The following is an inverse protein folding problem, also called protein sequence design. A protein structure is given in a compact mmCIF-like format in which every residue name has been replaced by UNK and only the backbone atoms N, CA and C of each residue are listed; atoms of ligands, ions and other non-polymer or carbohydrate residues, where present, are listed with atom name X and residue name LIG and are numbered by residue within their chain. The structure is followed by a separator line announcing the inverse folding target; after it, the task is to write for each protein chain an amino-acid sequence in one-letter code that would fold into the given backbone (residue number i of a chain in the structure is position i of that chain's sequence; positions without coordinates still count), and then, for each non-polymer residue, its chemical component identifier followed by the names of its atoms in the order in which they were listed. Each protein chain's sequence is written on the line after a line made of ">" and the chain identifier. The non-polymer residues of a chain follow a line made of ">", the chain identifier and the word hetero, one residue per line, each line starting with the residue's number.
data_IF_554327241285
#
_entry.id   IF_554327241285
#
_cell.length_a   1.000
_cell.length_b   1.000
_cell.length_c   1.000
_cell.angle_alpha   90.00
_cell.angle_beta   90.00
_cell.angle_gamma   90.00
#
_symmetry.space_group_name_H-M   'P 1'
#
loop_
_entity.id
_entity.type
_entity.pdbx_description
1 polymer ?
#
# COMPACT_ATOMS: atom_id res chain seq x y z
N UNK A 1 -0.07 -40.92 -15.10
CA UNK A 1 -1.10 -39.59 -14.85
C UNK A 1 -2.47 -39.64 -14.31
N UNK A 2 -2.83 -39.90 -13.15
CA UNK A 2 -4.07 -40.04 -12.49
C UNK A 2 -4.80 -38.76 -13.14
N UNK A 3 -6.42 -38.56 -13.88
CA UNK A 3 -6.98 -37.58 -14.46
C UNK A 3 -8.02 -37.22 -12.85
N UNK A 4 -7.66 -36.10 -12.30
CA UNK A 4 -8.65 -35.88 -11.44
C UNK A 4 -9.93 -35.59 -11.54
N UNK A 5 -10.90 -36.52 -11.39
CA UNK A 5 -12.38 -36.12 -11.69
C UNK A 5 -13.32 -34.86 -11.02
N UNK A 6 -13.72 -34.15 -11.95
CA UNK A 6 -14.89 -32.78 -11.39
C UNK A 6 -15.40 -33.14 -10.00
N UNK A 7 -15.93 -34.61 -10.00
CA UNK A 7 -16.48 -34.09 -8.49
C UNK A 7 -15.49 -34.33 -7.70
N UNK A 8 -14.32 -35.36 -7.72
CA UNK A 8 -13.08 -35.22 -6.92
C UNK A 8 -12.23 -33.53 -6.55
N UNK A 9 -12.52 -33.00 -7.56
CA UNK A 9 -11.84 -31.61 -7.81
C UNK A 9 -13.04 -30.89 -6.85
N UNK A 10 -14.05 -30.52 -7.10
CA UNK A 10 -15.38 -30.23 -5.87
C UNK A 10 -15.04 -30.64 -4.33
N UNK A 11 -14.89 -31.97 -4.33
CA UNK A 11 -15.29 -32.42 -2.79
C UNK A 11 -13.88 -31.82 -2.03
N UNK A 12 -12.39 -31.93 -2.77
CA UNK A 12 -11.59 -31.02 -2.35
C UNK A 12 -12.02 -29.77 -2.00
N UNK A 13 -12.42 -28.82 -2.92
CA UNK A 13 -12.71 -27.25 -3.06
C UNK A 13 -13.64 -27.02 -2.24
N UNK A 14 -14.68 -27.76 -1.65
CA UNK A 14 -15.81 -27.94 -0.31
C UNK A 14 -15.44 -28.19 0.72
N UNK A 15 -14.08 -29.41 0.73
CA UNK A 15 -13.51 -29.62 1.72
C UNK A 15 -12.22 -28.53 2.99
N UNK A 16 -11.50 -27.92 1.61
CA UNK A 16 -10.67 -26.19 1.48
C UNK A 16 -11.97 -25.52 2.15
N UNK A 17 -13.01 -24.70 1.92
CA UNK A 17 -13.54 -23.96 2.38
C UNK A 17 -14.20 -24.03 3.42
N UNK A 18 -14.57 -25.66 3.65
CA UNK A 18 -14.97 -25.40 5.30
C UNK A 18 -14.10 -25.46 5.84
N UNK A 19 -13.12 -26.07 5.98
CA UNK A 19 -11.58 -25.76 6.80
C UNK A 19 -11.08 -24.34 7.08
N UNK A 20 -11.28 -23.51 6.27
CA UNK A 20 -11.10 -22.25 5.83
C UNK A 20 -12.36 -21.34 7.07
N UNK A 21 -13.33 -21.31 6.71
CA UNK A 21 -14.83 -21.23 7.68
C UNK A 21 -14.69 -21.63 9.08
N UNK A 22 -14.25 -22.63 9.51
CA UNK A 22 -14.18 -23.32 10.67
C UNK A 22 -13.04 -22.54 11.15
N UNK A 23 -11.74 -22.17 10.53
CA UNK A 23 -10.89 -21.34 11.35
C UNK A 23 -11.06 -19.91 11.55
N UNK A 24 -12.49 -19.49 10.79
CA UNK A 24 -12.82 -18.17 11.18
C UNK A 24 -13.56 -18.21 12.44
N UNK A 25 -14.11 -19.21 12.78
CA UNK A 25 -14.99 -19.13 13.78
C UNK A 25 -14.49 -19.22 15.16
N UNK A 26 -13.09 -19.50 15.41
CA UNK A 26 -12.59 -19.29 16.80
C UNK A 26 -12.85 -20.79 17.29
N UNK A 27 -12.41 -21.88 16.61
CA UNK A 27 -12.11 -22.94 16.87
C UNK A 27 -10.69 -23.35 17.36
N UNK A 28 -10.62 -24.07 18.77
CA UNK A 28 -9.37 -24.09 19.67
C UNK A 28 -8.43 -25.16 18.69
N UNK A 29 -8.63 -25.77 17.60
CA UNK A 29 -7.45 -26.23 16.70
C UNK A 29 -6.98 -25.41 15.90
N UNK A 30 -7.29 -24.09 15.63
CA UNK A 30 -6.81 -22.80 15.61
C UNK A 30 -4.93 -22.86 15.73
N UNK A 31 -4.29 -23.63 16.71
CA UNK A 31 -3.24 -23.44 17.65
C UNK A 31 -2.24 -24.28 16.16
N UNK A 32 -2.85 -24.98 16.05
CA UNK A 32 -1.96 -26.32 15.37
C UNK A 32 -2.09 -25.68 13.07
N UNK A 33 -3.09 -24.61 12.83
CA UNK A 33 -3.56 -24.88 12.13
C UNK A 33 -2.77 -22.82 11.77
N UNK A 34 -2.66 -22.42 12.56
CA UNK A 34 -3.01 -20.87 12.14
C UNK A 34 -1.30 -20.58 11.67
N UNK A 35 -0.21 -21.16 12.31
CA UNK A 35 1.27 -21.05 11.69
C UNK A 35 1.40 -21.42 10.27
N UNK A 36 0.82 -22.51 9.72
CA UNK A 36 0.79 -22.93 8.48
C UNK A 36 0.25 -22.14 7.46
N UNK A 37 -1.09 -21.59 7.87
CA UNK A 37 -2.16 -20.48 7.29
C UNK A 37 -1.27 -19.32 6.95
N UNK A 38 -0.26 -19.17 7.76
CA UNK A 38 0.67 -18.02 7.81
C UNK A 38 1.54 -18.28 6.74
N UNK A 39 2.45 -19.47 6.70
CA UNK A 39 3.25 -19.95 5.76
C UNK A 39 3.04 -19.90 4.39
N UNK A 40 1.33 -20.27 4.03
CA UNK A 40 0.62 -20.40 2.64
C UNK A 40 0.52 -18.83 2.64
N UNK A 41 0.09 -17.77 3.61
CA UNK A 41 0.11 -16.46 3.38
C UNK A 41 1.67 -15.76 3.01
N UNK A 42 2.52 -15.96 3.25
CA UNK A 42 4.17 -15.84 3.25
C UNK A 42 4.02 -16.33 1.17
N UNK A 43 3.45 -17.81 1.21
CA UNK A 43 3.98 -18.20 -0.40
C UNK A 43 3.25 -17.39 -1.12
N UNK A 44 1.80 -17.01 -0.75
CA UNK A 44 1.07 -15.94 -1.87
C UNK A 44 1.92 -14.76 -2.27
N UNK A 45 2.40 -14.11 -0.85
CA UNK A 45 2.83 -12.47 -1.03
C UNK A 45 4.03 -12.85 -1.90
N UNK A 46 5.12 -14.00 -1.76
CA UNK A 46 6.21 -14.39 -2.63
C UNK A 46 5.67 -14.27 -3.68
N UNK A 47 4.95 -15.18 -4.91
CA UNK A 47 4.28 -15.44 -5.52
C UNK A 47 3.60 -14.19 -6.05
N UNK A 48 3.05 -13.28 -5.62
CA UNK A 48 2.63 -11.89 -5.77
C UNK A 48 3.60 -11.37 -6.43
N UNK A 49 4.81 -10.63 -5.36
CA UNK A 49 6.08 -10.23 -5.64
C UNK A 49 6.75 -10.79 -6.88
N UNK A 50 7.25 -11.94 -6.89
CA UNK A 50 7.76 -12.72 -7.95
C UNK A 50 7.39 -13.22 -9.47
N UNK A 51 6.12 -13.34 -9.26
CA UNK A 51 5.21 -14.30 -10.34
C UNK A 51 4.74 -13.15 -11.19
N UNK A 52 3.73 -12.36 -10.46
CA UNK A 52 2.49 -11.76 -10.76
C UNK A 52 2.57 -10.18 -10.92
N UNK A 53 3.95 -9.69 -10.13
CA UNK A 53 4.30 -8.35 -10.12
C UNK A 53 4.93 -7.77 -11.28
N UNK A 54 4.22 -6.76 -12.05
CA UNK A 54 5.41 -5.99 -13.04
C UNK A 54 5.65 -4.64 -12.48
N UNK A 55 7.20 -4.12 -12.69
CA UNK A 55 7.30 -2.87 -12.17
C UNK A 55 6.83 -1.82 -13.66
N UNK A 56 6.29 -2.16 -14.76
CA UNK A 56 5.71 -1.97 -15.82
C UNK A 56 4.13 -1.64 -16.34
N UNK A 57 3.25 -3.08 -16.14
CA UNK A 57 2.29 -3.09 -16.10
C UNK A 57 1.48 -2.20 -15.40
N UNK A 58 0.44 -1.49 -15.97
CA UNK A 58 -0.32 -0.46 -15.17
C UNK A 58 -1.29 -1.11 -15.28
N UNK A 59 -2.08 -0.33 -14.17
CA UNK A 59 -3.29 -0.84 -13.58
C UNK A 59 -4.34 0.04 -14.74
N UNK A 60 -5.69 -0.70 -14.59
CA UNK A 60 -6.80 0.16 -15.61
C UNK A 60 -6.88 1.29 -15.14
N UNK A 61 -7.14 2.16 -16.05
CA UNK A 61 -7.44 3.73 -16.03
C UNK A 61 -9.05 3.67 -15.91
N UNK A 62 -9.53 4.41 -15.45
CA UNK A 62 -11.39 4.59 -15.41
C UNK A 62 -11.32 6.00 -15.95
N UNK A 63 -12.70 6.12 -16.48
CA UNK A 63 -13.20 7.69 -16.64
C UNK A 63 -13.81 8.67 -15.39
N UNK A 64 -13.41 9.68 -15.57
CA UNK A 64 -13.65 10.64 -14.22
C UNK A 64 -15.00 10.21 -13.50
N UNK A 65 -16.04 9.98 -14.72
CA UNK A 65 -17.47 10.11 -14.37
C UNK A 65 -17.85 8.77 -14.06
N UNK A 66 -17.07 7.48 -13.88
CA UNK A 66 -16.85 6.14 -13.46
C UNK A 66 -16.33 6.31 -11.54
N UNK A 67 -16.15 7.67 -11.52
CA UNK A 67 -15.66 7.49 -9.62
C UNK A 67 -16.65 7.27 -8.82
N UNK A 68 -16.78 6.57 -7.79
CA UNK A 68 -17.51 6.25 -7.36
C UNK A 68 -17.95 7.55 -5.96
N UNK A 69 -19.21 7.75 -5.52
CA UNK A 69 -19.46 8.41 -4.69
C UNK A 69 -19.41 8.56 -3.72
N UNK A 70 -18.48 7.38 -3.43
CA UNK A 70 -17.85 7.18 -1.62
C UNK A 70 -17.11 6.39 -1.80
N UNK A 71 -15.96 6.55 -0.96
CA UNK A 71 -14.48 6.19 -0.49
C UNK A 71 -14.54 5.75 0.55
N UNK A 72 -14.67 5.01 1.08
CA UNK A 72 -14.29 4.36 3.00
C UNK A 72 -13.21 5.19 3.47
N UNK A 73 -13.26 5.18 4.44
CA UNK A 73 -11.42 5.90 4.92
C UNK A 73 -11.37 5.49 6.78
N UNK A 74 -10.78 4.85 6.81
CA UNK A 74 -9.85 4.14 8.14
C UNK A 74 -8.52 4.99 8.33
N UNK A 75 -8.54 4.62 10.03
CA UNK A 75 -7.55 5.43 10.63
C UNK A 75 -6.79 4.40 11.84
N UNK A 76 -5.69 4.92 12.47
CA UNK A 76 -5.73 3.79 13.06
C UNK A 76 -5.73 4.18 14.68
N UNK A 77 -5.77 5.18 14.99
CA UNK A 77 -5.79 6.42 16.08
C UNK A 77 -7.31 6.43 16.34
N UNK A 78 -7.92 6.44 17.67
CA UNK A 78 -8.96 6.19 17.68
C UNK A 78 -9.89 7.45 17.39
N UNK A 79 -8.97 8.64 17.19
CA UNK A 79 -9.84 10.01 15.90
C UNK A 79 -8.95 9.78 15.08
N UNK A 80 -9.69 10.68 13.99
CA UNK A 80 -9.10 10.72 12.89
C UNK A 80 -7.91 11.82 13.24
N UNK A 81 -6.84 11.60 12.69
CA UNK A 81 -5.63 12.73 13.04
C UNK A 81 -5.57 13.53 12.17
N UNK A 82 -5.32 14.45 12.85
CA UNK A 82 -5.31 15.70 12.08
C UNK A 82 -4.05 16.83 12.36
N UNK A 83 -3.65 17.81 11.35
CA UNK A 83 -2.17 18.59 11.29
C UNK A 83 -2.50 19.93 12.14
N UNK A 84 -1.95 19.76 13.53
CA UNK A 84 -1.91 21.11 14.33
C UNK A 84 -1.58 21.96 13.19
N UNK A 85 -0.40 22.05 12.91
CA UNK A 85 0.26 23.95 12.18
C UNK A 85 0.98 22.87 10.59
N UNK A 86 -0.10 23.20 9.59
CA UNK A 86 -0.28 22.96 7.99
C UNK A 86 1.70 23.26 7.52
N UNK A 87 2.00 24.92 7.96
CA UNK A 87 2.78 25.32 7.39
C UNK A 87 4.35 25.10 8.30
N UNK A 88 4.39 23.82 9.06
CA UNK A 88 5.40 23.39 9.97
C UNK A 88 5.67 21.96 9.08
N UNK A 89 4.85 21.62 8.75
CA UNK A 89 4.48 20.15 7.98
C UNK A 89 5.62 20.58 7.42
N UNK A 90 6.41 19.02 6.84
CA UNK A 90 7.36 18.73 6.21
C UNK A 90 7.43 16.61 5.68
N UNK A 91 7.91 16.48 4.43
CA UNK A 91 8.28 15.34 4.10
C UNK A 91 9.77 15.27 4.19
N UNK A 92 10.07 14.73 5.37
CA UNK A 92 11.23 14.00 5.13
C UNK A 92 11.82 12.57 4.13
N UNK A 93 13.15 12.61 3.89
CA UNK A 93 13.43 11.74 2.85
C UNK A 93 15.00 11.39 3.33
N UNK A 94 15.44 10.38 3.60
CA UNK A 94 16.67 9.70 4.67
C UNK A 94 16.85 8.58 4.57
N UNK A 95 18.28 8.28 5.02
CA UNK A 95 18.68 6.79 5.18
C UNK A 95 19.36 6.40 4.22
N UNK A 96 19.41 5.44 3.16
CA UNK A 96 20.52 5.00 2.15
C UNK A 96 20.53 6.17 1.11
N UNK A 97 20.63 7.54 1.15
CA UNK A 97 20.63 8.31 -0.11
C UNK A 97 22.01 9.06 0.17
N UNK A 98 22.09 9.61 -1.03
CA UNK A 98 23.21 10.52 -1.30
C UNK A 98 22.78 12.36 -0.54
N UNK A 99 21.53 12.35 -0.99
CA UNK A 99 20.63 13.76 -0.86
C UNK A 99 19.82 13.15 0.13
N UNK A 100 19.49 13.60 1.50
CA UNK A 100 18.30 13.36 2.09
C UNK A 100 18.11 14.91 1.43
N UNK A 101 16.43 15.01 1.88
CA UNK A 101 15.83 16.21 1.65
C UNK A 101 14.26 16.31 2.59
N UNK A 102 14.22 17.11 2.82
CA UNK A 102 13.24 18.15 3.65
C UNK A 102 12.22 19.24 3.21
N UNK A 103 11.22 19.21 2.79
CA UNK A 103 9.58 19.16 1.49
C UNK A 103 9.01 19.86 2.00
N UNK A 104 8.49 21.38 1.96
CA UNK A 104 7.02 21.34 2.01
C UNK A 104 6.18 20.83 1.23
N UNK A 105 4.64 20.94 1.76
CA UNK A 105 4.03 20.71 0.45
C UNK A 105 3.77 21.55 -1.15
N UNK A 106 4.03 23.07 -0.29
CA UNK A 106 4.46 23.87 -1.86
C UNK A 106 5.61 23.64 -2.59
N UNK A 107 6.65 22.92 -2.10
CA UNK A 107 8.22 22.78 -2.83
C UNK A 107 7.38 21.18 -3.54
N UNK A 108 6.51 19.86 -3.19
CA UNK A 108 6.40 18.77 -3.71
C UNK A 108 5.07 19.23 -4.68
N UNK A 109 4.15 20.50 -4.66
CA UNK A 109 2.98 20.66 -5.59
C UNK A 109 4.01 21.22 -6.65
N UNK A 110 5.38 21.69 -6.81
CA UNK A 110 6.00 22.62 -7.69
C UNK A 110 6.94 21.36 -8.09
N UNK A 111 6.80 20.33 -8.55
CA UNK A 111 7.16 19.25 -9.02
C UNK A 111 6.49 18.75 -10.02
N UNK A 112 6.64 17.77 -10.88
CA UNK A 112 5.78 17.11 -11.83
C UNK A 112 4.55 16.20 -11.41
N UNK A 113 3.79 16.74 -12.26
CA UNK A 113 2.12 15.84 -11.34
C UNK A 113 1.62 15.28 -12.15
N UNK A 114 1.55 14.55 -11.78
CA UNK A 114 0.22 13.02 -12.11
C UNK A 114 -1.04 12.74 -12.08
N UNK A 115 -2.01 12.89 -12.70
CA UNK A 115 -3.08 12.33 -12.78
C UNK A 115 -3.78 11.09 -12.69
N UNK A 116 -4.23 10.05 -11.99
CA UNK A 116 -4.75 8.60 -12.62
C UNK A 116 -6.04 8.65 -12.02
N UNK A 117 -7.01 8.34 -12.21
CA UNK A 117 -8.26 7.58 -12.42
C UNK A 117 -8.70 6.38 -11.96
N UNK A 118 -8.45 5.76 -11.01
CA UNK A 118 -7.80 4.05 -10.86
C UNK A 118 -8.80 3.66 -9.59
N UNK A 119 -9.01 2.26 -9.59
CA UNK A 119 -9.37 1.39 -8.76
C UNK A 119 -8.77 1.06 -7.37
N UNK A 120 -9.42 2.09 -5.96
CA UNK A 120 -8.45 1.91 -4.99
C UNK A 120 -9.14 0.25 -4.20
N UNK A 121 -8.09 -0.74 -3.63
CA UNK A 121 -9.06 -2.03 -3.31
C UNK A 121 -8.35 -2.24 -1.85
N UNK A 122 -8.93 -2.62 -1.40
CA UNK A 122 -9.19 -2.83 0.51
C UNK A 122 -8.99 -4.48 0.86
N UNK A 123 -8.22 -4.58 1.36
CA UNK A 123 -8.07 -5.12 2.66
C UNK A 123 -9.68 -6.71 2.73
N UNK A 124 -10.34 -5.37 3.34
CA UNK A 124 -12.03 -5.73 3.39
C UNK A 124 -12.59 -6.25 2.63
N UNK A 125 -12.52 -5.93 1.20
CA UNK A 125 -12.75 -6.66 0.09
C UNK A 125 -13.72 -6.01 -0.58
N UNK A 126 -13.83 -4.67 -0.40
CA UNK A 126 -14.84 -3.61 -0.87
C UNK A 126 -12.92 -2.58 -2.03
N UNK A 127 -14.14 -2.10 -3.10
CA UNK A 127 -13.16 -1.60 -3.98
C UNK A 127 -13.94 -0.01 -4.34
N UNK A 128 -13.37 0.67 -4.39
CA UNK A 128 -14.09 1.73 -5.33
C UNK A 128 -13.24 2.66 -5.89
N UNK A 129 -13.59 3.40 -6.96
CA UNK A 129 -12.64 4.23 -8.01
C UNK A 129 -12.71 5.81 -7.88
N UNK A 130 -11.44 6.16 -7.83
CA UNK A 130 -11.00 8.03 -7.55
C UNK A 130 -10.24 8.30 -8.15
N UNK A 131 -10.38 9.12 -8.40
CA UNK A 131 -9.01 10.48 -9.04
C UNK A 131 -7.97 10.60 -7.73
N UNK A 132 -6.85 10.46 -8.45
CA UNK A 132 -5.62 10.66 -7.26
C UNK A 132 -4.66 11.75 -8.36
N UNK A 133 -4.54 12.51 -7.77
CA UNK A 133 -3.01 13.52 -8.40
C UNK A 133 -1.95 14.19 -7.36
N UNK A 134 -0.77 14.00 -7.78
CA UNK A 134 0.33 13.92 -6.95
C UNK A 134 1.34 14.21 -7.56
N UNK A 135 2.77 13.69 -6.93
CA UNK A 135 3.94 13.62 -7.39
C UNK A 135 4.36 12.56 -7.68
N UNK A 136 4.82 11.20 -8.80
CA UNK A 136 5.61 10.57 -9.08
C UNK A 136 6.61 10.11 -7.92
N UNK A 137 6.60 9.10 -7.18
CA UNK A 137 7.69 8.62 -6.25
C UNK A 137 9.00 8.98 -6.87
N UNK A 138 9.01 8.40 -8.39
CA UNK A 138 10.22 8.33 -8.88
C UNK A 138 10.69 9.37 -9.10
N UNK A 139 10.09 11.08 -9.04
CA UNK A 139 10.64 12.33 -8.95
C UNK A 139 11.34 12.55 -7.72
N UNK A 140 10.74 12.06 -6.17
CA UNK A 140 11.63 12.62 -5.24
C UNK A 140 12.85 11.54 -5.25
N UNK A 141 12.91 10.17 -5.85
CA UNK A 141 13.69 8.68 -5.72
C UNK A 141 15.26 9.70 -7.04
N UNK A 142 14.92 10.01 -8.14
CA UNK A 142 15.56 11.00 -8.87
C UNK A 142 16.70 12.08 -8.05
N UNK A 143 15.98 12.56 -6.86
CA UNK A 143 16.30 14.40 -6.62
C UNK A 143 17.20 13.17 -5.27
N UNK A 144 16.81 12.84 -4.33
CA UNK A 144 17.36 11.93 -3.19
C UNK A 144 18.76 11.07 -3.91
N UNK A 145 18.71 10.66 -5.20
CA UNK A 145 19.81 10.08 -5.52
C UNK A 145 19.95 8.52 -4.42
N UNK A 146 19.33 7.73 -3.99
CA UNK A 146 19.68 6.05 -3.39
C UNK A 146 20.74 5.69 -3.81
N UNK A 147 21.56 5.33 -2.53
CA UNK A 147 22.86 4.37 -2.93
C UNK A 147 22.72 3.30 -3.24
N UNK A 148 23.37 2.89 -3.59
CA UNK A 148 23.46 1.67 -4.62
C UNK A 148 22.69 0.15 -3.57
N UNK A 149 22.67 0.36 -2.14
CA UNK A 149 22.58 -0.90 -1.20
C UNK A 149 20.75 -0.77 -1.19
N UNK A 150 20.19 0.50 -1.25
CA UNK A 150 18.72 0.94 -1.20
C UNK A 150 17.73 -0.38 -1.40
N UNK A 151 17.13 -1.06 -0.97
CA UNK A 151 16.54 -2.04 -1.73
C UNK A 151 14.88 -2.05 -1.19
N UNK A 152 14.81 -1.32 -0.12
CA UNK A 152 13.14 -0.73 0.58
C UNK A 152 13.04 0.69 0.94
N UNK A 153 12.04 0.76 1.20
CA UNK A 153 12.09 2.18 1.64
C UNK A 153 10.77 2.05 2.85
N UNK A 154 10.92 2.73 3.45
CA UNK A 154 9.76 2.93 4.83
C UNK A 154 9.24 4.11 4.76
N UNK A 155 7.69 3.98 4.55
CA UNK A 155 7.05 5.20 4.61
C UNK A 155 6.28 5.32 5.97
N UNK A 156 6.47 6.36 6.69
CA UNK A 156 6.02 6.94 8.01
C UNK A 156 4.75 7.69 8.30
N UNK A 157 4.01 7.28 8.73
CA UNK A 157 2.83 8.22 8.94
C UNK A 157 3.21 9.46 10.53
N UNK A 158 1.79 10.54 10.83
CA UNK A 158 2.25 11.16 11.96
C UNK A 158 0.86 10.38 12.53
N UNK A 159 0.00 9.60 11.71
CA UNK A 159 -0.72 8.74 12.61
C UNK A 159 -0.19 7.75 13.32
N UNK A 160 -0.16 7.86 14.81
CA UNK A 160 1.08 7.41 15.70
C UNK A 160 1.18 5.76 15.24
N UNK A 161 2.24 5.72 15.35
CA UNK A 161 2.38 4.27 15.29
C UNK A 161 2.70 3.06 13.77
N UNK A 162 1.67 4.28 13.13
CA UNK A 162 1.48 4.03 11.72
C UNK A 162 2.46 4.19 10.78
N UNK A 163 3.08 2.97 10.12
CA UNK A 163 4.07 2.56 9.36
C UNK A 163 3.89 1.74 7.81
N UNK A 164 4.97 1.86 6.71
CA UNK A 164 4.42 0.38 6.16
C UNK A 164 5.90 0.49 5.81
N UNK A 165 6.69 -0.90 5.01
CA UNK A 165 7.54 -1.09 4.32
C UNK A 165 7.36 -1.63 3.03
N UNK A 166 8.09 -0.95 1.40
CA UNK A 166 8.01 -1.25 0.18
C UNK A 166 9.34 -1.34 -0.34
N UNK A 167 9.31 -2.47 -1.29
CA UNK A 167 10.35 -3.11 -1.96
C UNK A 167 10.47 -1.57 -3.17
N UNK A 168 12.07 -1.18 -3.52
CA UNK A 168 12.06 -0.42 -4.67
C UNK A 168 11.37 -0.42 -5.94
N UNK A 169 11.17 -1.30 -6.21
CA UNK A 169 10.68 -1.57 -7.67
C UNK A 169 9.05 -1.31 -7.22
N UNK A 170 8.07 -1.70 -6.37
CA UNK A 170 6.86 -1.41 -6.42
C UNK A 170 6.74 0.61 -5.86
N UNK A 171 7.61 0.71 -5.49
CA UNK A 171 7.84 2.40 -5.45
C UNK A 171 8.63 3.11 -6.26
N UNK A 172 8.89 2.58 -7.30
CA UNK A 172 8.95 3.48 -8.69
C UNK A 172 7.91 2.73 -9.93
N UNK A 173 6.76 2.28 -9.76
CA UNK A 173 6.24 1.87 -10.30
C UNK A 173 5.11 3.41 -10.66
N UNK A 174 5.24 2.83 -12.10
CA UNK A 174 4.57 4.80 -12.76
C UNK A 174 3.57 4.99 -11.85
N UNK A 175 2.71 4.38 -11.81
CA UNK A 175 1.47 4.79 -10.63
C UNK A 175 1.37 5.17 -9.72
N UNK A 176 3.03 4.62 -8.98
CA UNK A 176 2.99 5.21 -7.36
C UNK A 176 3.22 6.68 -7.34
N UNK A 177 2.51 7.35 -6.54
CA UNK A 177 2.75 8.65 -6.46
C UNK A 177 2.14 9.02 -4.77
N UNK A 178 2.84 10.19 -4.42
CA UNK A 178 3.31 10.86 -3.05
C UNK A 178 1.12 11.96 -3.81
N UNK A 179 0.11 11.41 -3.31
CA UNK A 179 -0.84 12.47 -3.55
C UNK A 179 -1.37 13.02 -2.72
N UNK A 180 -1.49 14.47 -2.95
CA UNK A 180 -1.84 15.61 -2.31
C UNK A 180 -3.21 16.26 -2.68
N UNK A 181 -3.86 15.44 -3.47
CA UNK A 181 -5.52 15.62 -3.94
C UNK A 181 -6.05 14.31 -5.03
N UNK A 182 -7.38 14.67 -4.15
CA UNK A 182 -8.42 13.55 -4.72
C UNK A 182 -9.73 13.96 -5.37
N UNK A 183 -9.84 13.80 -6.54
CA UNK A 183 -11.17 13.89 -7.13
C UNK A 183 -11.09 15.36 -7.52
N UNK A 184 -9.82 15.72 -7.87
CA UNK A 184 -10.05 17.33 -8.27
C UNK A 184 -10.01 18.04 -6.76
N UNK A 185 -9.88 18.03 -6.27
CA UNK A 185 -10.02 18.71 -4.74
C UNK A 185 -8.86 18.59 -4.15
N UNK A 186 -8.05 19.55 -3.38
CA UNK A 186 -7.14 18.98 -1.89
C UNK A 186 -7.38 17.76 -1.62
N UNK A 187 -6.29 17.36 -1.40
CA UNK A 187 -7.11 15.75 -0.51
C UNK A 187 -7.53 15.93 0.93
N UNK A 188 -8.78 15.83 1.22
CA UNK A 188 -9.23 15.68 2.40
C UNK A 188 -8.59 15.02 3.63
N UNK A 189 -8.72 15.59 5.06
CA UNK A 189 -7.86 15.30 5.70
C UNK A 189 -8.69 13.41 5.95
N UNK A 190 -9.30 12.77 6.35
CA UNK A 190 -10.10 11.83 5.79
C UNK A 190 -9.17 10.99 4.91
N UNK A 191 -8.70 11.23 4.08
CA UNK A 191 -7.98 10.88 2.93
C UNK A 191 -6.66 10.84 3.01
N UNK A 192 -5.79 11.29 4.18
CA UNK A 192 -4.44 11.60 4.75
C UNK A 192 -3.82 12.49 4.08
N UNK A 193 -4.40 13.65 4.19
CA UNK A 193 -4.04 14.93 4.14
C UNK A 193 -2.82 15.50 4.53
N UNK A 194 -1.89 16.51 4.90
CA UNK A 194 -1.78 17.31 3.27
C UNK A 194 -1.20 16.19 2.47
N UNK A 195 -0.53 15.25 2.57
CA UNK A 195 0.56 14.01 1.97
C UNK A 195 -0.33 12.43 2.30
N UNK A 196 0.07 12.11 1.24
CA UNK A 196 -0.12 10.13 1.36
C UNK A 196 0.32 9.73 0.10
N UNK A 197 0.74 8.08 0.42
CA UNK A 197 1.29 7.24 -0.56
C UNK A 197 0.04 6.84 -1.00
N UNK A 198 0.09 6.35 -2.41
CA UNK A 198 -0.87 6.09 -3.33
C UNK A 198 -0.22 5.16 -4.52
N UNK A 199 -1.05 3.95 -4.84
CA UNK A 199 -0.71 3.36 -5.78
C UNK A 199 -1.90 2.36 -6.10
N UNK A 200 -2.14 2.06 -7.18
CA UNK A 200 -3.73 0.87 -7.83
C UNK A 200 -2.63 -0.51 -7.50
N UNK A 201 -1.53 -0.82 -7.36
CA UNK A 201 -0.89 -2.25 -7.43
C UNK A 201 -0.65 -2.72 -6.20
N UNK A 202 -1.37 -2.15 -4.65
CA UNK A 202 -1.44 -2.83 -3.75
C UNK A 202 -2.57 -2.32 -2.86
N UNK A 203 -3.00 -2.91 -1.70
CA UNK A 203 -4.04 -3.10 -0.89
C UNK A 203 -4.04 -2.17 -0.30
N UNK A 204 -5.10 -1.52 -0.04
CA UNK A 204 -5.25 -0.15 0.83
C UNK A 204 -4.40 0.10 2.21
N UNK A 205 -4.29 -0.84 2.87
CA UNK A 205 -3.38 -1.23 4.63
C UNK A 205 -1.75 -0.28 3.77
N UNK A 206 -1.29 -0.47 2.23
CA UNK A 206 -0.12 -0.25 2.12
C UNK A 206 0.12 1.08 1.74
N UNK A 207 -0.84 1.76 1.18
CA UNK A 207 -0.59 3.14 1.30
C UNK A 207 -0.97 4.27 2.27
N UNK A 208 0.26 4.67 2.94
CA UNK A 208 0.85 5.10 4.17
C UNK A 208 -0.18 6.34 3.54
N UNK A 209 -1.40 6.85 4.77
CA UNK A 209 -1.79 8.06 4.65
C UNK A 209 -1.17 8.74 5.88
N UNK A 210 -1.03 10.09 5.85
CA UNK A 210 -0.35 11.61 6.69
C UNK A 210 1.25 11.58 6.40
N UNK A 211 1.79 10.92 5.46
CA UNK A 211 3.12 10.66 5.31
C UNK A 211 3.85 11.52 5.98
N UNK A 212 4.74 11.78 6.79
CA UNK A 212 5.93 12.69 7.33
C UNK A 212 7.51 12.29 6.99
N UNK A 213 7.95 10.66 6.57
CA UNK A 213 8.65 10.30 6.24
C UNK A 213 8.79 9.84 5.17
N UNK A 214 10.25 9.17 4.58
CA UNK A 214 10.76 8.01 3.44
C UNK A 214 11.92 7.71 4.00
N UNK A 215 12.52 6.82 4.60
CA UNK A 215 13.95 6.60 4.53
C UNK A 215 14.05 5.13 4.20
N UNK A 216 15.20 5.35 2.86
CA UNK A 216 15.94 4.26 2.17
C UNK A 216 16.44 3.40 3.16
N UNK A 217 16.30 1.92 2.85
CA UNK A 217 16.92 0.68 3.44
C UNK A 217 17.67 -0.04 3.04
N UNK A 218 18.58 -1.14 3.06
CA UNK A 218 19.12 -2.22 3.01
C UNK A 218 17.93 -3.25 3.77
N UNK A 219 17.56 -3.05 4.57
CA UNK A 219 16.71 -4.27 5.17
C UNK A 219 15.01 -3.81 4.17
N UNK A 220 14.58 -5.11 4.92
CA UNK A 220 13.08 -5.29 4.34
C UNK A 220 12.69 -4.24 5.34
N UNK A 221 11.56 -3.87 5.75
CA UNK A 221 11.54 -2.68 6.98
C UNK A 221 9.91 -3.90 7.24
N UNK A 222 9.74 -3.60 8.55
CA UNK A 222 8.29 -4.04 9.09
C UNK A 222 7.32 -2.98 8.29
N UNK A 223 6.17 -3.13 9.39
CA UNK A 223 5.01 -2.24 9.43
C UNK A 223 4.18 -2.47 9.87
N UNK A 224 2.77 -1.33 10.95
CA UNK A 224 1.91 -1.82 11.51
C UNK A 224 1.20 -3.15 11.44
N UNK A 225 0.36 -2.95 10.12
CA UNK A 225 -0.32 -4.29 9.86
C UNK A 225 0.64 -5.83 9.46
N UNK A 226 1.58 -5.08 8.71
CA UNK A 226 2.95 -6.33 8.28
C UNK A 226 3.65 -7.27 9.61
N UNK A 227 3.51 -6.45 10.87
CA UNK A 227 4.15 -6.82 11.89
C UNK A 227 2.97 -7.54 13.20
N UNK A 228 1.81 -7.59 12.25
CA UNK A 228 0.58 -8.02 12.96
C UNK A 228 0.12 -9.57 12.26
N UNK A 229 0.94 -9.95 11.12
CA UNK A 229 0.85 -11.28 10.00
C UNK A 229 0.43 -10.66 8.83
N UNK A 230 -0.04 -9.57 8.19
CA UNK A 230 -0.63 -9.03 7.10
C UNK A 230 0.67 -9.15 5.82
N UNK A 231 0.11 -9.60 4.72
CA UNK A 231 1.09 -9.90 3.64
C UNK A 231 1.93 -8.49 3.08
N UNK A 232 3.47 -8.95 3.63
CA UNK A 232 4.44 -7.30 3.25
C UNK A 232 4.07 -6.73 1.77
N UNK A 233 3.92 -7.52 1.24
CA UNK A 233 4.06 -6.75 -0.18
C UNK A 233 2.90 -6.63 -0.67
N UNK A 234 1.71 -7.42 -0.72
CA UNK A 234 -0.18 -7.31 -0.77
C UNK A 234 -0.50 -6.39 -2.14
N UNK A 235 0.17 -7.12 -3.46
CA UNK A 235 0.25 -6.80 -4.67
C UNK A 235 -1.32 -6.97 -5.16
N UNK A 236 -1.44 -6.52 -5.96
CA UNK A 236 -3.38 -7.00 -6.82
C UNK A 236 -2.41 -6.80 -8.32
#
# INVERSE_FOLDING_TARGET
>A
MTRIDRRAFLKLGVAGGAGAVAAACGWDGGNAIGPRLLDISRLNDWVGEKIFFSPTHLAPIYSPTERSAMLPSYFVSAMMPMLVDPSAWRLRVDGLVRQPLELSLDELMRLPRVSYTVKHTCVEGWSAIATWHGVPVAAIVERCRPLPAARYISFVSFDSGYSNGWDLASALHPQTILAYGMNDQPLPPAHGAPLRLYSPTKLGYKLTKYLVSMTFTDRRPGGYWEDQGYPWFAGI
#
